data_IF_613691785076
#
_entry.id   IF_613691785076
#
_cell.length_a   1.000
_cell.length_b   1.000
_cell.length_c   1.000
_cell.angle_alpha   90.00
_cell.angle_beta   90.00
_cell.angle_gamma   90.00
#
_symmetry.space_group_name_H-M   'P 1'
#
loop_
_entity.id
_entity.type
_entity.pdbx_description
1 polymer ?
#
# COMPACT_ATOMS: atom_id res chain seq x y z
N UNK A 1 11.06 -16.11 10.87
CA UNK A 1 10.06 -15.50 10.05
C UNK A 1 10.53 -15.28 8.82
N UNK A 2 9.37 -15.28 7.30
CA UNK A 2 9.49 -15.48 6.52
C UNK A 2 9.63 -14.33 5.99
N UNK A 3 10.08 -13.49 4.39
CA UNK A 3 10.10 -12.05 4.06
C UNK A 3 8.66 -11.48 4.23
N UNK A 4 7.75 -12.52 3.63
CA UNK A 4 6.37 -12.12 3.78
C UNK A 4 5.39 -11.60 5.34
N UNK A 5 6.25 -11.64 6.55
CA UNK A 5 6.06 -11.37 7.22
C UNK A 5 6.37 -10.25 7.99
N UNK A 6 7.59 -9.93 7.16
CA UNK A 6 8.42 -8.77 7.98
C UNK A 6 7.17 -7.73 7.77
N UNK A 7 6.35 -7.28 6.46
CA UNK A 7 6.18 -6.08 6.62
C UNK A 7 5.20 -5.66 7.90
N UNK A 8 4.08 -6.55 7.94
CA UNK A 8 3.07 -6.70 9.28
C UNK A 8 3.83 -6.41 10.85
N UNK A 9 5.03 -6.75 10.52
CA UNK A 9 5.97 -6.44 11.95
C UNK A 9 6.83 -5.14 11.81
N UNK A 10 7.28 -4.77 10.34
CA UNK A 10 7.81 -3.24 10.44
C UNK A 10 6.32 -2.23 10.87
N UNK A 11 5.21 -2.29 10.06
CA UNK A 11 4.20 -1.88 10.62
C UNK A 11 4.12 -1.72 11.97
N UNK A 12 4.07 -2.43 12.68
CA UNK A 12 3.52 -2.68 14.36
C UNK A 12 4.94 -1.48 14.97
N UNK A 13 6.25 -2.07 14.51
CA UNK A 13 7.83 -1.47 15.23
C UNK A 13 7.68 -0.11 14.90
N UNK A 14 7.21 0.51 13.54
CA UNK A 14 6.82 1.72 13.69
C UNK A 14 6.00 2.85 14.35
N UNK A 15 4.92 2.21 14.48
CA UNK A 15 3.72 2.74 15.17
C UNK A 15 4.47 2.98 16.53
N UNK A 16 5.33 1.91 17.39
CA UNK A 16 5.72 1.73 18.47
C UNK A 16 6.96 2.79 18.59
N UNK A 17 7.35 3.31 17.81
CA UNK A 17 8.26 3.95 17.67
C UNK A 17 8.47 5.57 17.24
N UNK A 18 9.59 6.09 18.13
CA UNK A 18 9.81 7.87 17.44
C UNK A 18 10.32 7.77 16.10
N UNK A 19 10.19 9.10 15.42
CA UNK A 19 10.74 8.91 14.28
C UNK A 19 12.31 9.48 14.39
N UNK A 20 13.23 8.57 13.83
CA UNK A 20 14.86 8.71 13.90
C UNK A 20 15.54 8.44 15.19
N UNK A 21 14.10 7.50 15.73
CA UNK A 21 14.85 6.08 16.90
C UNK A 21 14.99 5.03 16.24
N UNK A 22 16.15 4.21 17.15
CA UNK A 22 16.51 3.00 16.66
C UNK A 22 15.96 2.20 17.33
N UNK A 23 15.80 0.61 16.41
CA UNK A 23 15.35 -0.36 17.12
C UNK A 23 16.02 -1.93 16.12
N UNK A 24 16.25 -2.97 16.66
CA UNK A 24 16.78 -4.01 16.41
C UNK A 24 15.77 -5.17 15.96
N UNK A 25 15.55 -5.96 14.77
CA UNK A 25 15.17 -6.91 14.71
C UNK A 25 15.78 -7.96 14.41
N UNK A 26 15.52 -9.14 15.05
CA UNK A 26 15.98 -10.63 14.81
C UNK A 26 15.31 -10.96 13.59
N UNK A 27 16.00 -11.21 12.43
CA UNK A 27 15.72 -11.74 11.28
C UNK A 27 16.67 -13.11 11.23
N UNK A 28 15.77 -13.47 10.08
CA UNK A 28 15.79 -15.12 10.11
C UNK A 28 17.48 -14.90 8.93
N UNK A 29 18.40 -16.35 8.62
CA UNK A 29 19.49 -15.73 7.59
C UNK A 29 18.96 -15.83 6.35
N UNK A 30 17.55 -16.30 5.64
CA UNK A 30 16.95 -16.41 4.79
C UNK A 30 16.30 -15.23 4.01
N UNK A 31 15.96 -14.45 5.28
CA UNK A 31 15.56 -12.74 5.39
C UNK A 31 16.70 -11.92 4.86
N UNK A 32 17.86 -12.07 5.96
CA UNK A 32 18.71 -11.53 5.33
C UNK A 32 19.75 -12.04 4.28
N UNK A 33 19.46 -12.60 3.81
CA UNK A 33 20.27 -12.90 2.20
C UNK A 33 19.17 -12.84 0.94
N UNK A 34 17.87 -12.27 1.36
CA UNK A 34 16.63 -11.84 0.59
C UNK A 34 16.99 -10.66 0.14
N UNK A 35 17.58 -10.31 -1.64
CA UNK A 35 17.53 -9.29 -2.16
C UNK A 35 16.70 -7.80 -1.99
N UNK A 36 15.28 -8.36 -2.05
CA UNK A 36 14.44 -7.37 -1.07
C UNK A 36 14.08 -6.99 -0.30
N UNK A 37 15.21 -7.63 1.08
CA UNK A 37 15.41 -6.76 2.54
C UNK A 37 15.20 -5.39 2.64
N UNK A 38 16.14 -4.71 1.95
CA UNK A 38 16.15 -3.09 2.19
C UNK A 38 14.88 -2.55 1.39
N UNK A 39 14.26 -2.94 0.25
CA UNK A 39 13.06 -2.51 -0.16
C UNK A 39 12.29 -2.65 0.84
N UNK A 40 11.78 -3.40 1.31
CA UNK A 40 10.90 -4.16 2.65
C UNK A 40 11.06 -2.93 3.64
N UNK A 41 12.21 -3.08 4.70
CA UNK A 41 12.41 -2.16 5.25
C UNK A 41 12.37 -0.54 4.81
N UNK A 42 12.57 -0.25 3.60
CA UNK A 42 11.93 0.88 2.96
C UNK A 42 10.93 1.10 3.41
N UNK A 43 9.90 0.38 2.48
CA UNK A 43 8.45 0.31 2.48
C UNK A 43 7.51 0.25 3.72
N UNK A 44 8.27 -0.33 5.10
CA UNK A 44 7.96 -0.30 6.08
C UNK A 44 8.25 0.79 7.34
N UNK A 45 8.90 2.28 6.01
CA UNK A 45 9.06 3.17 7.00
C UNK A 45 10.40 3.31 7.81
N UNK A 46 11.26 2.39 7.30
CA UNK A 46 12.97 2.35 8.05
C UNK A 46 13.40 2.61 6.85
N UNK A 47 15.28 3.00 7.21
CA UNK A 47 16.43 2.42 6.78
C UNK A 47 16.92 1.24 7.32
N UNK A 48 17.75 0.63 6.89
CA UNK A 48 18.55 -0.11 7.11
C UNK A 48 20.05 0.39 7.45
N UNK A 49 20.26 0.55 8.66
CA UNK A 49 21.76 0.99 9.13
C UNK A 49 22.26 -0.25 9.29
N UNK A 50 22.60 -1.42 9.69
CA UNK A 50 23.09 -2.03 9.53
C UNK A 50 22.63 -3.43 9.68
N UNK A 51 23.71 -4.86 9.70
CA UNK A 51 23.06 -6.23 9.80
C UNK A 51 24.46 -6.73 10.88
N UNK A 52 24.66 -7.21 11.93
CA UNK A 52 25.28 -7.97 12.60
C UNK A 52 24.84 -9.65 13.06
N UNK A 53 25.42 -10.73 12.28
CA UNK A 53 24.77 -11.97 11.97
C UNK A 53 23.23 -11.78 12.06
N UNK A 54 22.66 -12.30 12.70
CA UNK A 54 20.85 -12.45 12.80
C UNK A 54 20.17 -10.77 13.05
N UNK A 55 20.73 -10.05 13.69
CA UNK A 55 20.55 -8.67 14.09
C UNK A 55 20.31 -7.31 12.87
N UNK A 56 19.04 -6.76 12.45
CA UNK A 56 19.15 -5.93 11.69
C UNK A 56 18.79 -4.60 12.62
N UNK A 57 19.73 -3.50 12.67
CA UNK A 57 19.58 -2.24 12.99
C UNK A 57 18.72 -1.20 12.38
N UNK A 58 17.64 -0.88 12.64
CA UNK A 58 16.81 -0.16 11.62
C UNK A 58 16.35 0.97 12.37
N UNK A 59 16.57 2.76 11.54
CA UNK A 59 16.02 3.76 11.67
C UNK A 59 14.95 4.15 11.39
N UNK A 60 13.97 4.59 12.00
CA UNK A 60 12.48 4.80 11.90
C UNK A 60 12.69 5.89 11.02
N UNK A 61 11.67 5.74 9.81
CA UNK A 61 11.69 7.80 8.91
C UNK A 61 9.91 7.84 9.12
N UNK A 62 9.38 9.56 8.96
CA UNK A 62 8.24 9.78 8.49
C UNK A 62 7.55 9.34 7.43
N UNK A 63 6.81 8.26 7.76
CA UNK A 63 6.57 7.81 6.35
C UNK A 63 4.75 6.55 7.02
N UNK A 64 3.97 6.26 6.15
CA UNK A 64 3.02 5.52 6.44
C UNK A 64 3.62 4.02 5.49
N UNK A 65 3.46 3.14 6.73
CA UNK A 65 4.63 1.31 6.18
C UNK A 65 3.16 0.62 5.37
N UNK A 66 4.06 0.17 4.45
CA UNK A 66 3.08 -1.21 3.75
C UNK A 66 2.35 -1.94 4.96
N UNK A 67 0.76 -2.06 4.11
CA UNK A 67 0.47 -3.12 5.21
C UNK A 67 0.12 -4.42 4.07
N UNK A 68 1.28 -4.74 4.29
CA UNK A 68 1.12 -6.53 3.25
C UNK A 68 1.25 -7.45 4.08
N UNK A 69 0.98 -8.63 3.34
CA UNK A 69 1.51 -9.95 3.36
C UNK A 69 1.20 -10.65 2.52
N UNK A 70 1.39 -12.21 2.67
CA UNK A 70 0.84 -13.34 1.45
C UNK A 70 -0.64 -13.74 1.33
N UNK A 71 -0.97 -14.37 0.25
CA UNK A 71 -2.30 -14.80 -0.05
C UNK A 71 -3.16 -13.43 -0.05
N UNK A 72 -3.04 -12.47 -0.50
CA UNK A 72 -4.28 -11.36 -0.17
C UNK A 72 -5.02 -11.43 -1.70
N UNK A 73 -6.27 -10.96 -1.63
CA UNK A 73 -7.54 -11.15 -2.46
C UNK A 73 -7.54 -9.88 -3.08
N UNK A 74 -6.77 -8.76 -2.29
CA UNK A 74 -6.94 -7.46 -3.16
C UNK A 74 -5.73 -6.74 -2.31
N UNK A 75 -4.82 -6.07 -3.53
CA UNK A 75 -3.78 -4.93 -2.95
C UNK A 75 -4.32 -3.24 -3.48
N UNK A 76 -4.68 -2.90 -2.08
CA UNK A 76 -5.14 -0.98 -2.32
C UNK A 76 -4.02 -0.56 -2.39
N UNK A 77 -4.11 0.45 -3.49
CA UNK A 77 -3.08 0.76 -3.76
C UNK A 77 -3.30 2.65 -3.97
N UNK A 78 -2.94 3.46 -2.95
CA UNK A 78 -2.97 5.21 -2.73
C UNK A 78 -1.80 5.81 -4.08
N UNK A 79 -2.21 7.09 -4.11
CA UNK A 79 -1.17 7.41 -4.91
C UNK A 79 0.12 8.00 -4.02
N UNK A 80 -0.24 8.53 -2.49
CA UNK A 80 0.98 8.87 -1.79
C UNK A 80 0.32 8.88 -0.58
N UNK A 81 1.02 9.00 1.00
CA UNK A 81 -0.09 9.16 1.80
C UNK A 81 0.12 10.70 2.61
N UNK A 82 -0.97 11.24 2.47
CA UNK A 82 -0.90 12.33 3.45
C UNK A 82 -0.01 12.63 4.76
N UNK A 83 0.39 13.52 5.11
CA UNK A 83 1.00 13.80 6.54
C UNK A 83 0.17 13.17 7.60
N UNK A 84 -1.26 13.77 7.98
CA UNK A 84 -2.39 12.89 8.83
C UNK A 84 -2.18 11.61 8.56
N UNK A 85 -2.23 10.91 7.77
CA UNK A 85 -1.96 9.40 7.36
C UNK A 85 -0.54 8.80 7.90
N UNK A 86 0.42 9.23 7.66
CA UNK A 86 1.82 8.93 8.24
C UNK A 86 1.46 8.93 9.68
N UNK A 87 1.71 9.94 10.10
CA UNK A 87 1.46 10.66 11.15
C UNK A 87 0.26 9.49 12.42
N UNK A 88 -0.54 9.02 11.71
CA UNK A 88 -1.63 7.92 12.19
C UNK A 88 -1.28 6.68 12.30
N UNK A 89 -0.20 6.40 11.30
CA UNK A 89 0.38 4.95 10.33
C UNK A 89 -1.43 4.22 10.12
N UNK A 90 -2.32 5.09 9.43
CA UNK A 90 -3.34 4.59 9.04
C UNK A 90 -3.19 5.43 7.49
N UNK A 91 -3.61 4.86 6.19
CA UNK A 91 -4.00 5.31 4.93
C UNK A 91 -5.40 5.71 5.51
N UNK A 92 -5.75 6.81 4.59
CA UNK A 92 -7.57 7.27 4.29
C UNK A 92 -7.61 7.77 5.47
N UNK A 93 -7.03 7.67 6.60
CA UNK A 93 -8.16 7.77 8.24
C UNK A 93 -8.48 8.98 7.71
N UNK A 94 -8.62 10.11 7.57
CA UNK A 94 -9.26 11.34 7.74
C UNK A 94 -11.06 11.66 7.32
N UNK A 95 -11.11 11.80 8.01
CA UNK A 95 -13.19 11.93 8.36
C UNK A 95 -13.50 12.40 6.96
N UNK A 96 -13.01 13.16 6.17
CA UNK A 96 -13.33 13.59 4.39
C UNK A 96 -12.99 12.54 3.44
N UNK A 97 -12.05 11.39 3.95
CA UNK A 97 -11.88 10.43 2.88
C UNK A 97 -13.06 9.22 3.04
N UNK A 98 -13.57 8.95 1.71
CA UNK A 98 -14.64 8.08 1.73
C UNK A 98 -13.95 6.06 1.88
N UNK A 99 -12.66 6.35 1.94
CA UNK A 99 -12.10 4.75 1.47
C UNK A 99 -12.33 3.74 2.57
N UNK A 100 -12.61 3.93 3.93
CA UNK A 100 -13.05 3.20 4.90
C UNK A 100 -14.42 2.93 5.18
N UNK A 101 -15.20 4.14 4.87
CA UNK A 101 -16.84 4.09 4.62
C UNK A 101 -17.43 2.77 3.84
N UNK A 102 -16.62 3.31 2.72
CA UNK A 102 -16.98 2.16 1.43
C UNK A 102 -16.20 0.99 1.45
N UNK A 103 -14.88 0.52 2.21
CA UNK A 103 -14.58 -0.83 2.76
C UNK A 103 -15.28 -1.43 3.59
N UNK A 104 -16.19 -0.68 4.18
CA UNK A 104 -17.02 -1.21 5.59
C UNK A 104 -18.24 -1.14 5.03
N UNK A 105 -18.45 -0.78 3.89
CA UNK A 105 -20.53 -0.63 3.77
C UNK A 105 -20.09 -2.03 2.73
N UNK A 106 -18.70 -2.26 1.93
CA UNK A 106 -18.82 -3.36 1.17
C UNK A 106 -18.66 -4.77 1.44
N UNK A 107 -18.61 -4.54 3.16
CA UNK A 107 -18.35 -5.89 3.61
C UNK A 107 -16.57 -6.64 3.54
N UNK A 108 -16.41 -5.45 2.99
CA UNK A 108 -14.28 -5.57 2.96
C UNK A 108 -13.74 -5.04 3.63
N UNK A 109 -14.21 -4.52 4.75
CA UNK A 109 -13.07 -4.58 5.99
C UNK A 109 -14.00 -4.92 7.44
N UNK A 110 -13.52 -6.00 8.08
CA UNK A 110 -14.30 -6.52 9.33
C UNK A 110 -13.92 -5.07 10.55
N UNK A 111 -13.05 -4.24 10.53
CA UNK A 111 -12.63 -3.35 11.35
C UNK A 111 -12.26 -2.08 11.01
N UNK A 112 -12.96 -1.25 11.52
CA UNK A 112 -12.75 0.11 10.94
C UNK A 112 -11.32 0.97 11.20
N UNK A 113 -10.34 1.29 10.10
CA UNK A 113 -9.25 1.99 10.16
C UNK A 113 -8.17 1.27 10.95
N UNK A 114 -7.81 -0.60 10.91
CA UNK A 114 -7.19 -1.53 11.03
C UNK A 114 -6.40 -1.87 10.12
N UNK A 115 -5.53 -1.26 9.62
CA UNK A 115 -4.60 -1.66 8.36
C UNK A 115 -3.97 -3.16 8.41
N UNK A 116 -3.62 -3.50 9.79
CA UNK A 116 -2.77 -4.37 10.03
C UNK A 116 -4.06 -5.51 10.21
N UNK A 117 -5.18 -5.83 10.66
CA UNK A 117 -6.12 -6.43 10.81
C UNK A 117 -6.69 -6.77 9.47
N UNK A 118 -6.69 -5.70 8.62
CA UNK A 118 -7.36 -5.96 7.22
C UNK A 118 -6.35 -7.05 6.41
N UNK A 119 -5.04 -6.45 6.44
CA UNK A 119 -4.10 -7.43 6.00
C UNK A 119 -4.07 -8.75 6.32
N UNK A 120 -3.82 -8.96 7.70
CA UNK A 120 -3.46 -10.39 8.40
C UNK A 120 -4.91 -11.45 8.52
N UNK A 121 -6.81 -10.45 8.62
CA UNK A 121 -7.93 -11.43 8.34
C UNK A 121 -8.21 -11.22 7.62
N UNK A 122 -8.63 -10.20 6.92
CA UNK A 122 -9.21 -9.88 5.42
C UNK A 122 -8.77 -10.14 4.63
N UNK A 123 -7.53 -10.68 4.06
CA UNK A 123 -6.14 -10.70 3.17
C UNK A 123 -6.88 -9.42 2.71
N UNK A 124 -6.84 -7.97 2.64
CA UNK A 124 -6.42 -7.16 2.05
C UNK A 124 -4.95 -5.88 2.28
N UNK A 125 -4.54 -5.97 1.90
CA UNK A 125 -3.03 -5.32 1.27
C UNK A 125 -3.47 -3.63 1.25
N UNK A 126 -2.35 -2.98 1.95
CA UNK A 126 -2.85 -1.45 1.86
C UNK A 126 -0.67 -1.13 1.16
N UNK A 127 -1.14 -0.36 0.25
CA UNK A 127 0.27 0.41 0.05
C UNK A 127 -0.13 1.64 -0.93
N UNK A 128 1.16 2.63 -1.54
CA UNK A 128 0.92 3.49 -2.03
C UNK A 128 1.61 3.80 -2.93
N UNK A 129 1.46 4.23 -4.45
CA UNK A 129 2.48 4.12 -5.97
C UNK A 129 3.41 5.09 -5.62
N UNK A 130 3.76 6.29 -4.57
CA UNK A 130 4.61 7.01 -4.14
C UNK A 130 4.89 6.71 -2.45
N UNK A 131 6.15 6.63 -2.27
CA UNK A 131 5.83 6.47 -0.30
C UNK A 131 6.14 8.03 0.22
N UNK A 132 6.37 8.81 -0.48
CA UNK A 132 7.03 9.98 0.23
C UNK A 132 5.73 10.92 0.34
N UNK A 133 5.44 11.02 2.35
CA UNK A 133 4.17 11.97 2.40
C UNK A 133 4.32 13.60 1.96
N UNK A 134 2.99 13.56 1.69
CA UNK A 134 2.92 15.19 1.13
C UNK A 134 2.02 15.94 1.81
N UNK A 135 1.85 17.32 1.88
CA UNK A 135 0.56 17.92 2.23
C UNK A 135 -0.57 18.13 0.79
N UNK A 136 -0.15 17.65 -0.31
CA UNK A 136 -0.90 18.12 -1.23
C UNK A 136 -0.27 16.71 -2.20
N UNK A 137 -1.12 16.32 -2.88
CA UNK A 137 -1.15 15.19 -4.29
C UNK A 137 -0.39 16.32 -5.32
N UNK A 138 -0.83 17.13 -5.60
CA UNK A 138 -0.28 17.67 -6.58
C UNK A 138 1.30 18.05 -6.89
N UNK A 139 1.95 17.97 -5.37
CA UNK A 139 3.59 17.89 -5.21
C UNK A 139 4.03 16.96 -5.97
N UNK A 140 3.42 15.44 -6.49
CA UNK A 140 3.93 14.31 -7.07
C UNK A 140 4.63 14.50 -8.12
N UNK A 141 5.85 14.57 -8.85
CA UNK A 141 6.38 14.48 -10.15
C UNK A 141 6.00 13.00 -10.92
N UNK A 142 6.02 13.34 -12.24
CA UNK A 142 5.45 12.42 -13.07
C UNK A 142 6.95 11.30 -12.96
N UNK A 143 7.72 11.26 -12.72
CA UNK A 143 8.59 10.15 -12.76
C UNK A 143 8.66 9.76 -11.36
N UNK A 144 8.02 10.77 -10.13
CA UNK A 144 7.73 9.79 -9.01
C UNK A 144 6.59 8.70 -8.99
N UNK A 145 5.53 8.80 -9.98
CA UNK A 145 5.04 7.78 -10.73
C UNK A 145 4.85 6.68 -10.87
N UNK A 146 6.28 7.05 -11.74
CA UNK A 146 6.74 5.66 -12.74
C UNK A 146 7.52 4.67 -12.13
N UNK A 147 8.27 5.50 -11.14
CA UNK A 147 9.00 4.34 -10.14
C UNK A 147 8.26 3.89 -9.34
N UNK A 148 7.01 4.54 -9.01
CA UNK A 148 5.97 4.03 -8.34
C UNK A 148 5.17 3.32 -8.80
N UNK A 149 5.23 3.11 -10.11
CA UNK A 149 4.19 1.70 -10.71
C UNK A 149 5.85 0.10 -10.73
N UNK A 150 6.86 1.02 -10.74
CA UNK A 150 7.77 -0.34 -11.09
C UNK A 150 8.27 -1.06 -9.47
N UNK A 151 8.25 0.04 -8.97
CA UNK A 151 7.94 -0.70 -7.25
C UNK A 151 6.99 -1.26 -6.67
N UNK A 152 5.71 -1.27 -7.39
CA UNK A 152 4.62 -1.82 -7.14
C UNK A 152 3.69 -3.10 -8.46
N UNK A 153 4.96 -3.18 -9.14
CA UNK A 153 5.10 -4.38 -9.92
C UNK A 153 5.85 -4.92 -9.71
N UNK A 154 7.33 -5.27 -8.66
CA UNK A 154 8.13 -5.92 -7.50
C UNK A 154 7.07 -6.23 -6.48
N UNK A 155 6.41 -5.58 -5.98
CA UNK A 155 5.26 -6.01 -4.73
C UNK A 155 4.58 -6.90 -5.78
N UNK A 156 3.84 -6.94 -6.57
CA UNK A 156 2.73 -7.63 -7.20
C UNK A 156 3.54 -9.27 -7.86
N UNK A 157 5.02 -8.92 -7.81
CA UNK A 157 5.53 -10.07 -8.73
C UNK A 157 6.29 -10.89 -7.59
N UNK A 158 6.31 -10.69 -6.36
CA UNK A 158 6.39 -11.35 -4.97
C UNK A 158 5.65 -12.09 -4.41
N UNK A 159 4.75 -10.85 -4.22
CA UNK A 159 3.44 -11.12 -3.76
C UNK A 159 2.38 -11.76 -4.06
N UNK A 160 2.17 -11.75 -5.42
CA UNK A 160 1.45 -12.05 -6.23
C UNK A 160 -0.70 -12.21 -5.69
N UNK A 161 -0.64 -10.92 -5.35
CA UNK A 161 -2.34 -10.44 -4.96
C UNK A 161 -2.89 -11.07 -6.14
N UNK A 162 -4.29 -11.51 -5.35
CA UNK A 162 -4.94 -11.42 -6.96
C UNK A 162 -5.72 -10.38 -7.56
N UNK A 163 -5.97 -9.57 -7.04
CA UNK A 163 -5.61 -8.30 -7.95
C UNK A 163 -4.82 -6.96 -7.00
N UNK A 164 -5.20 -5.97 -7.93
CA UNK A 164 -4.32 -4.74 -7.51
C UNK A 164 -5.37 -3.58 -7.73
N UNK A 165 -6.06 -2.72 -6.56
CA UNK A 165 -6.52 -1.98 -6.77
C UNK A 165 -6.28 -0.38 -6.99
N UNK A 166 -5.59 0.18 -7.66
CA UNK A 166 -5.13 1.93 -7.90
C UNK A 166 -6.43 2.78 -7.55
N UNK A 167 -6.31 3.20 -6.46
CA UNK A 167 -7.18 4.15 -6.00
C UNK A 167 -6.67 5.92 -5.98
N UNK A 168 -7.67 5.92 -7.62
CA UNK A 168 -7.12 7.65 -8.36
C UNK A 168 -6.63 7.19 -9.48
N UNK A 169 -7.31 8.09 -10.48
CA UNK A 169 -6.80 7.88 -11.59
C UNK A 169 -5.64 8.66 -12.35
N UNK A 170 -5.25 9.36 -11.16
CA UNK A 170 -4.24 10.55 -11.78
C UNK A 170 -2.74 9.92 -11.82
N UNK A 171 -2.81 9.21 -10.92
CA UNK A 171 -0.84 8.71 -10.38
C UNK A 171 -1.11 7.35 -12.41
N UNK A 172 -2.14 6.70 -12.30
CA UNK A 172 -2.20 5.65 -13.32
C UNK A 172 -2.04 6.36 -14.80
N UNK A 173 -2.34 7.25 -14.85
CA UNK A 173 -2.64 8.14 -16.20
C UNK A 173 -1.34 8.95 -16.60
N UNK A 174 -0.97 9.39 -15.60
CA UNK A 174 1.08 9.91 -15.59
C UNK A 174 1.76 9.08 -15.74
N UNK A 175 1.68 7.73 -15.08
CA UNK A 175 3.00 6.86 -15.37
C UNK A 175 2.56 5.58 -16.63
N UNK A 176 1.05 5.22 -16.81
CA UNK A 176 0.59 3.57 -17.89
C UNK A 176 0.00 4.42 -18.97
N UNK A 177 -1.03 5.04 -18.18
CA UNK A 177 -2.17 5.23 -19.49
C UNK A 177 -2.67 6.87 -19.33
N UNK A 178 -2.15 7.82 -20.04
CA UNK A 178 -2.99 8.87 -20.02
C UNK A 178 -4.42 8.88 -20.28
N UNK A 179 -5.20 7.59 -21.61
CA UNK A 179 -5.89 7.49 -21.52
C UNK A 179 -7.32 6.59 -20.35
N UNK A 180 -6.78 6.01 -19.38
CA UNK A 180 -7.42 5.26 -18.60
C UNK A 180 -8.67 5.71 -17.85
N UNK A 181 -9.51 4.66 -18.02
CA UNK A 181 -10.92 4.81 -17.41
C UNK A 181 -10.99 3.88 -16.19
N UNK A 182 -11.67 4.39 -15.11
CA UNK A 182 -12.37 3.46 -14.23
C UNK A 182 -12.39 2.08 -14.48
N UNK A 183 -11.89 1.15 -13.85
CA UNK A 183 -12.21 -0.25 -14.44
C UNK A 183 -11.16 -1.01 -14.23
N UNK A 184 -10.97 -2.57 -14.48
CA UNK A 184 -9.89 -3.30 -15.33
C UNK A 184 -9.05 -2.50 -16.66
N UNK A 185 -7.87 -2.98 -16.38
CA UNK A 185 -6.77 -2.28 -17.29
C UNK A 185 -6.20 -3.28 -18.21
N UNK A 186 -6.20 -3.59 -19.06
CA UNK A 186 -5.21 -4.10 -20.18
C UNK A 186 -3.67 -4.54 -19.70
N UNK A 187 -3.26 -3.48 -18.80
CA UNK A 187 -2.15 -3.92 -18.01
C UNK A 187 -1.94 -4.41 -16.97
N UNK A 188 -1.12 -5.46 -17.11
CA UNK A 188 -1.01 -6.20 -15.47
C UNK A 188 0.33 -5.82 -14.80
N UNK A 189 0.55 -5.93 -13.87
CA UNK A 189 1.64 -5.64 -12.76
C UNK A 189 2.51 -7.18 -12.25
N UNK A 190 3.25 -7.34 -12.62
CA UNK A 190 3.62 -8.99 -12.59
C UNK A 190 2.56 -9.81 -13.35
N UNK A 191 1.83 -10.70 -12.72
CA UNK A 191 0.83 -12.05 -12.58
C UNK A 191 -0.58 -10.98 -12.57
N UNK A 192 -0.49 -10.22 -11.55
CA UNK A 192 -1.75 -9.28 -10.77
C UNK A 192 -2.36 -8.88 -12.14
N UNK A 193 -3.80 -9.05 -12.31
CA UNK A 193 -4.76 -8.09 -12.96
C UNK A 193 -5.03 -6.70 -12.20
N UNK A 194 -5.07 -5.41 -12.74
CA UNK A 194 -5.27 -4.10 -12.42
C UNK A 194 -6.59 -3.49 -12.42
N UNK A 195 -6.94 -3.24 -11.69
CA UNK A 195 -8.26 -2.48 -11.49
C UNK A 195 -7.99 -0.82 -10.92
N UNK A 196 -8.46 0.12 -11.51
CA UNK A 196 -8.38 1.52 -11.31
C UNK A 196 -9.88 2.06 -10.89
N UNK A 197 -10.02 2.49 -9.59
CA UNK A 197 -11.15 3.45 -9.22
C UNK A 197 -10.86 4.47 -9.00
N UNK A 198 -12.15 5.46 -9.04
CA UNK A 198 -11.82 6.91 -9.00
C UNK A 198 -11.70 7.10 -7.29
N UNK A 199 -10.96 8.21 -7.38
CA UNK A 199 -9.88 8.75 -5.68
C UNK A 199 -11.50 9.07 -4.33
N UNK A 200 -11.25 8.66 -3.18
CA UNK A 200 -12.19 8.08 -2.90
C UNK A 200 -12.32 9.43 -1.90
N UNK A 201 -11.15 10.69 -1.85
CA UNK A 201 -10.96 11.89 -1.22
C UNK A 201 -12.35 12.43 -1.39
N UNK A 202 -12.90 13.37 -0.56
CA UNK A 202 -13.56 13.67 -0.19
C UNK A 202 -14.24 15.13 -1.08
N UNK A 203 -13.22 15.61 -1.90
CA UNK A 203 -12.86 16.80 -2.80
C UNK A 203 -13.55 16.23 -4.25
N UNK A 204 -13.52 14.88 -4.33
CA UNK A 204 -14.19 14.12 -6.07
C UNK A 204 -15.53 14.16 -5.36
N UNK A 205 -16.29 15.01 -5.77
CA UNK A 205 -17.68 15.02 -5.46
C UNK A 205 -18.65 14.20 -6.78
N UNK A 206 -17.70 14.10 -7.98
CA UNK A 206 -18.13 13.63 -8.95
C UNK A 206 -18.51 11.82 -8.80
N UNK A 207 -18.08 10.83 -8.02
CA UNK A 207 -18.28 9.48 -7.58
C UNK A 207 -18.85 9.32 -6.00
N UNK A 208 -20.30 8.99 -5.51
CA UNK A 208 -21.20 8.71 -4.88
C UNK A 208 -20.69 7.99 -3.75
N UNK A 209 -20.55 7.00 -2.65
CA UNK A 209 -19.82 6.57 -1.76
C UNK A 209 -20.99 4.94 -2.55
N UNK A 210 -22.13 5.16 -3.27
CA UNK A 210 -22.36 3.82 -3.74
C UNK A 210 -21.35 3.15 -4.57
N UNK A 211 -21.20 4.32 -5.65
CA UNK A 211 -20.31 4.25 -6.44
C UNK A 211 -18.51 3.67 -6.38
N UNK A 212 -18.09 3.90 -5.10
CA UNK A 212 -16.99 3.83 -4.83
C UNK A 212 -17.15 2.09 -4.35
N UNK A 213 -18.38 1.97 -3.44
CA UNK A 213 -18.61 0.28 -2.64
C UNK A 213 -18.50 -0.43 -4.06
N UNK A 214 -19.39 -0.28 -5.17
CA UNK A 214 -19.07 -1.23 -6.53
C UNK A 214 -17.85 -1.05 -7.17
N UNK A 215 -17.03 -0.18 -6.92
CA UNK A 215 -15.92 -0.39 -7.60
C UNK A 215 -14.64 -0.79 -6.83
N UNK A 216 -15.21 -1.23 -5.13
CA UNK A 216 -14.25 -2.22 -4.39
C UNK A 216 -14.37 -3.77 -4.80
N UNK A 217 -16.27 -3.36 -4.75
CA UNK A 217 -16.44 -5.39 -5.09
C UNK A 217 -16.03 -5.70 -6.08
N UNK A 218 -16.01 -4.86 -7.39
CA UNK A 218 -15.57 -5.27 -8.54
C UNK A 218 -14.04 -5.70 -8.50
N UNK A 219 -13.26 -4.71 -7.96
CA UNK A 219 -11.55 -5.21 -7.55
C UNK A 219 -11.46 -6.54 -6.87
N UNK A 220 -12.04 -6.70 -5.95
CA UNK A 220 -12.19 -8.04 -5.24
C UNK A 220 -12.65 -8.78 -5.73
N UNK A 221 -13.34 -8.63 -6.99
CA UNK A 221 -13.57 -10.01 -8.12
C UNK A 221 -12.88 -9.77 -9.07
N UNK A 222 -11.52 -10.18 -9.25
CA UNK A 222 -10.77 -10.27 -10.34
C UNK A 222 -11.70 -11.55 -11.43
N UNK A 223 -11.52 -10.95 -13.00
CA UNK A 223 -11.84 -11.70 -13.97
C UNK A 223 -11.05 -13.08 -13.77
N UNK A 224 -11.10 -14.48 -14.49
CA UNK A 224 -10.84 -15.53 -14.29
C UNK A 224 -9.37 -15.77 -15.04
N UNK A 225 -8.49 -16.18 -14.48
CA UNK A 225 -7.02 -16.07 -15.13
C UNK A 225 -7.04 -17.23 -16.50
#
# INVERSE_FOLDING_TARGET
MRLVELPLVLARAHRAIEVGARTTLVLSGAVIDDPRLAEVVEAGGFELVGIDGHEATLESRFALPDHVTDDLRLLCCGLNPSLHAAEAGVGYVTGNNRFWPAMAKAGLASRDRDPIHLAAHDRIGMTDLVKRPTARADELRRDEYREGVDRLESLCTWLAPRAVAVVGLAGWRAAVDRKASAGWQERRLGPTPVYVLPSTSGLNAGTSLDDLVGHLLAAASPPAS
#
